data_IF_043131900127
#
_entry.id   IF_043131900127
#
_cell.length_a   1.000
_cell.length_b   1.000
_cell.length_c   1.000
_cell.angle_alpha   90.00
_cell.angle_beta   90.00
_cell.angle_gamma   90.00
#
_symmetry.space_group_name_H-M   'P 1'
#
loop_
_entity.id
_entity.type
_entity.pdbx_description
1 polymer ?
#
# COMPACT_ATOMS: atom_id res chain seq x y z
N UNK A 1 -6.18 22.71 23.51
CA UNK A 1 -6.48 23.15 23.26
C UNK A 1 -6.53 22.96 23.76
N UNK A 2 -6.62 22.36 23.34
CA UNK A 2 -6.07 22.40 23.46
C UNK A 2 -6.02 21.95 23.24
N UNK A 3 -6.17 22.23 22.76
CA UNK A 3 -5.73 22.02 22.40
C UNK A 3 -5.76 21.62 22.64
N UNK A 4 -6.03 21.70 21.95
CA UNK A 4 -5.62 21.65 22.13
C UNK A 4 -5.79 21.62 21.48
N UNK A 5 -5.57 21.38 21.09
CA UNK A 5 -5.86 21.46 20.48
C UNK A 5 -5.46 21.37 20.09
N UNK A 6 -5.87 20.90 20.52
CA UNK A 6 -5.44 21.09 20.07
C UNK A 6 -4.68 20.89 19.44
N UNK A 7 -4.58 20.64 19.64
CA UNK A 7 -3.91 20.04 19.55
C UNK A 7 -4.19 19.89 19.67
N UNK A 8 -3.47 19.57 19.17
CA UNK A 8 -3.54 19.42 19.02
C UNK A 8 -3.59 19.23 19.03
N UNK A 9 -2.58 18.54 18.82
CA UNK A 9 -2.54 18.29 19.16
C UNK A 9 -1.89 17.85 19.08
N UNK A 10 -1.84 17.19 18.54
CA UNK A 10 -2.03 17.88 19.22
C UNK A 10 -1.14 17.01 19.12
N UNK A 11 -1.34 16.48 19.07
CA UNK A 11 -0.68 16.64 19.10
C UNK A 11 -0.77 15.91 19.16
N UNK A 12 -0.62 15.48 19.29
CA UNK A 12 -1.04 15.77 20.29
C UNK A 12 -0.59 14.67 19.95
N UNK A 13 -1.07 14.61 19.90
CA UNK A 13 -1.17 14.11 20.78
C UNK A 13 -1.06 12.94 20.98
N UNK A 14 -1.11 13.17 20.59
CA UNK A 14 -1.90 12.59 20.64
C UNK A 14 -1.36 11.87 21.43
N UNK A 15 -1.65 12.25 21.08
CA UNK A 15 -1.97 11.69 21.07
C UNK A 15 -2.14 11.67 21.07
N UNK A 16 -1.34 11.79 20.72
CA UNK A 16 -1.52 11.66 20.17
C UNK A 16 -0.48 11.57 20.01
N UNK A 17 -0.59 10.90 20.28
CA UNK A 17 -0.33 10.74 19.89
C UNK A 17 -0.22 9.93 19.62
N UNK A 18 -0.08 9.58 19.80
CA UNK A 18 0.06 8.89 19.24
C UNK A 18 -0.49 8.38 18.63
N UNK A 19 -0.57 8.99 18.76
CA UNK A 19 -0.75 8.48 17.85
C UNK A 19 -1.51 8.10 17.60
N UNK A 20 -1.32 8.16 17.36
CA UNK A 20 -1.81 7.71 16.30
C UNK A 20 -1.71 7.79 15.38
N UNK A 21 -1.67 7.96 15.06
CA UNK A 21 -1.71 8.30 13.92
C UNK A 21 -1.74 7.58 12.76
N UNK A 22 -2.51 8.76 12.06
CA UNK A 22 -2.74 8.00 10.74
C UNK A 22 -1.49 6.99 10.49
N UNK A 23 -1.93 6.12 9.85
CA UNK A 23 -0.38 5.55 9.85
C UNK A 23 -0.32 5.26 8.54
N UNK A 24 0.98 5.17 7.96
CA UNK A 24 1.18 4.34 6.76
C UNK A 24 1.21 2.96 7.07
N UNK A 25 0.94 1.96 8.29
CA UNK A 25 0.56 0.88 8.51
C UNK A 25 -0.62 0.35 8.39
N UNK A 26 -1.43 1.48 7.55
CA UNK A 26 -3.06 0.74 7.62
C UNK A 26 -3.25 0.41 5.87
N UNK A 27 -2.27 0.94 5.38
CA UNK A 27 -2.16 0.83 3.97
C UNK A 27 -3.41 -0.69 3.32
N UNK A 28 -4.25 -0.57 2.40
CA UNK A 28 -4.91 -1.32 2.21
C UNK A 28 -5.16 -1.23 0.66
N UNK A 29 -4.84 -2.27 -0.48
CA UNK A 29 -5.50 -2.26 -1.76
C UNK A 29 -6.02 -3.52 -2.17
N UNK A 30 -6.99 -3.58 -2.71
CA UNK A 30 -7.74 -4.21 -3.50
C UNK A 30 -7.32 -4.69 -4.70
N UNK A 31 -6.51 -6.05 -5.16
CA UNK A 31 -6.07 -6.30 -6.39
C UNK A 31 -7.09 -6.49 -7.49
N UNK A 32 -6.96 -5.59 -8.25
CA UNK A 32 -8.07 -5.40 -9.70
C UNK A 32 -7.77 -6.46 -10.28
N UNK A 33 -6.48 -6.30 -11.07
CA UNK A 33 -6.08 -7.14 -12.40
C UNK A 33 -4.22 -7.29 -12.14
N UNK A 34 -4.14 -8.49 -12.34
CA UNK A 34 -2.20 -9.12 -12.34
C UNK A 34 -1.73 -8.99 -13.85
N UNK A 35 -0.76 -8.45 -13.99
CA UNK A 35 -0.05 -8.93 -15.15
C UNK A 35 1.49 -9.09 -14.98
N UNK A 36 1.90 -9.55 -15.89
CA UNK A 36 3.46 -9.87 -15.93
C UNK A 36 4.06 -8.80 -16.96
N UNK A 37 5.12 -7.77 -16.57
CA UNK A 37 5.27 -6.82 -17.75
C UNK A 37 6.49 -7.41 -18.03
N UNK A 38 7.54 -7.19 -18.96
CA UNK A 38 8.81 -7.96 -19.61
C UNK A 38 9.68 -6.82 -18.77
N UNK A 39 10.70 -7.26 -18.07
CA UNK A 39 12.05 -6.70 -17.77
C UNK A 39 11.37 -5.98 -16.22
N UNK A 40 10.03 -6.21 -15.50
CA UNK A 40 9.78 -5.88 -14.26
C UNK A 40 8.83 -6.93 -13.76
N UNK A 41 8.63 -7.76 -14.18
CA UNK A 41 7.54 -8.74 -13.40
C UNK A 41 6.53 -8.67 -13.11
N UNK A 42 5.85 -9.04 -12.37
CA UNK A 42 4.65 -8.97 -12.03
C UNK A 42 3.99 -8.00 -11.37
N UNK A 43 2.93 -7.39 -11.90
CA UNK A 43 2.12 -5.76 -11.83
C UNK A 43 0.76 -5.84 -10.74
N UNK A 44 0.43 -5.91 -9.82
CA UNK A 44 -0.94 -5.80 -9.37
C UNK A 44 -1.30 -4.13 -9.63
N UNK A 45 -2.42 -4.09 -9.94
CA UNK A 45 -3.28 -3.28 -10.18
C UNK A 45 -4.42 -2.86 -9.81
N UNK A 46 -4.59 -1.78 -9.12
CA UNK A 46 -5.59 -1.72 -8.38
C UNK A 46 -5.78 -0.21 -7.61
N UNK A 47 -6.96 0.19 -6.53
CA UNK A 47 -7.04 1.58 -6.06
C UNK A 47 -6.18 1.11 -4.64
N UNK A 48 -5.97 2.30 -3.99
CA UNK A 48 -5.78 2.36 -2.88
C UNK A 48 -6.63 2.95 -2.01
N UNK A 49 -7.30 2.00 -1.36
CA UNK A 49 -8.06 1.87 -0.74
C UNK A 49 -8.07 3.27 0.81
N UNK A 50 -7.15 2.37 1.60
CA UNK A 50 -6.48 3.81 2.49
C UNK A 50 -5.36 3.38 2.53
N UNK A 51 -4.21 4.31 2.89
CA UNK A 51 -3.14 4.40 3.82
C UNK A 51 -1.81 4.78 3.01
N UNK A 52 -0.85 4.82 2.89
CA UNK A 52 0.40 4.83 2.11
C UNK A 52 1.41 3.85 1.66
N UNK A 53 1.89 3.95 0.59
CA UNK A 53 2.79 2.89 0.35
C UNK A 53 3.59 3.48 -0.35
N UNK A 54 4.99 3.24 0.19
CA UNK A 54 5.72 3.61 -0.65
C UNK A 54 7.33 2.39 -1.32
N UNK A 55 7.50 2.61 -1.84
CA UNK A 55 8.36 1.74 -3.27
C UNK A 55 9.77 1.21 -1.75
N UNK A 56 10.04 -0.21 -1.86
CA UNK A 56 10.74 -0.64 -0.70
C UNK A 56 9.97 -1.08 0.46
N UNK A 57 8.56 -0.91 0.39
CA UNK A 57 8.22 -1.29 1.87
C UNK A 57 7.76 -3.10 1.76
N UNK A 58 7.24 -4.02 2.68
CA UNK A 58 7.52 -4.86 2.47
C UNK A 58 5.59 -4.80 2.36
N UNK A 59 4.87 -5.77 2.16
CA UNK A 59 3.61 -6.01 1.88
C UNK A 59 3.14 -7.61 1.83
N UNK A 60 2.27 -7.52 2.73
CA UNK A 60 1.36 -8.96 2.73
C UNK A 60 0.32 -8.61 1.75
N UNK A 61 0.51 -10.29 1.16
CA UNK A 61 -0.61 -10.69 0.14
C UNK A 61 -1.79 -11.60 0.66
N UNK A 62 -2.96 -11.04 0.79
CA UNK A 62 -3.63 -11.87 1.27
C UNK A 62 -4.74 -12.31 0.66
N UNK A 63 -5.22 -13.49 0.54
CA UNK A 63 -6.35 -14.07 -0.50
C UNK A 63 -6.43 -15.53 -0.30
N UNK A 64 -7.09 -15.76 -1.44
CA UNK A 64 -7.34 -17.46 -1.19
C UNK A 64 -6.36 -18.70 -1.06
N UNK A 65 -5.44 -18.20 -1.58
CA UNK A 65 -3.95 -18.97 -1.07
C UNK A 65 -3.36 -18.74 -0.22
N UNK A 66 -4.18 -17.70 0.89
CA UNK A 66 -2.90 -17.38 1.91
C UNK A 66 -2.56 -16.51 2.44
N UNK A 67 -1.49 -16.25 3.17
CA UNK A 67 -0.88 -14.90 3.39
C UNK A 67 0.51 -15.21 2.44
N UNK A 68 0.93 -13.95 1.77
CA UNK A 68 2.24 -14.19 0.54
C UNK A 68 2.89 -12.39 1.35
N UNK A 69 4.31 -12.72 1.46
CA UNK A 69 4.96 -11.74 1.96
C UNK A 69 5.85 -11.11 0.42
N UNK A 70 5.62 -9.63 -0.32
CA UNK A 70 6.20 -9.24 -1.19
C UNK A 70 6.61 -8.14 -0.86
N UNK A 71 7.75 -7.61 -1.82
CA UNK A 71 8.11 -6.02 -1.62
C UNK A 71 7.94 -5.46 -2.70
N UNK A 72 7.53 -4.03 -2.43
CA UNK A 72 7.29 -3.13 -3.41
C UNK A 72 8.36 -3.01 -4.01
N UNK A 73 8.72 -3.07 -5.44
CA UNK A 73 10.12 -2.40 -6.31
C UNK A 73 9.05 -1.54 -6.85
N UNK A 74 8.25 -1.51 -7.04
CA UNK A 74 8.23 0.16 -8.04
C UNK A 74 6.69 0.22 -7.81
N UNK A 75 6.13 1.84 -8.05
CA UNK A 75 5.31 1.97 -8.08
C UNK A 75 4.80 2.97 -9.22
N UNK A 76 3.64 2.80 -9.93
CA UNK A 76 3.70 3.94 -11.08
C UNK A 76 1.71 4.18 -11.26
N UNK A 77 1.35 5.25 -12.31
CA UNK A 77 0.35 5.94 -11.83
C UNK A 77 0.16 6.87 -13.92
N UNK A 78 -0.49 6.12 -14.45
CA UNK A 78 -0.82 6.67 -15.29
C UNK A 78 0.41 6.88 -16.44
N UNK A 79 1.36 5.99 -16.39
CA UNK A 79 2.80 5.83 -16.84
C UNK A 79 3.78 6.93 -16.18
N UNK A 80 3.50 6.96 -15.08
CA UNK A 80 4.26 8.02 -14.12
C UNK A 80 4.56 7.22 -13.03
N UNK A 81 6.09 6.91 -13.40
CA UNK A 81 7.04 6.80 -11.92
C UNK A 81 6.95 7.09 -10.39
N UNK A 82 6.17 6.36 -9.52
CA UNK A 82 6.10 7.25 -8.45
C UNK A 82 7.11 6.58 -7.52
N UNK A 83 7.15 7.40 -5.78
CA UNK A 83 7.69 6.86 -4.77
C UNK A 83 6.83 6.26 -3.78
N UNK A 84 5.51 7.16 -3.73
CA UNK A 84 4.32 6.99 -2.74
C UNK A 84 3.27 6.90 -3.81
N UNK A 85 2.51 6.26 -2.84
CA UNK A 85 1.31 6.46 -3.55
C UNK A 85 0.10 6.60 -2.02
N UNK A 86 -0.61 6.92 -2.07
CA UNK A 86 -2.14 7.23 -1.12
C UNK A 86 -3.35 6.96 -1.49
N UNK A 87 -4.30 6.78 -0.30
CA UNK A 87 -5.53 6.39 -0.62
C UNK A 87 -5.77 7.20 -1.78
N UNK A 88 -7.27 6.84 -2.94
CA UNK A 88 -7.57 7.41 -3.85
C UNK A 88 -6.81 7.01 -5.18
N UNK A 89 -5.77 6.71 -5.11
CA UNK A 89 -5.10 7.00 -6.40
C UNK A 89 -5.00 5.15 -6.86
N UNK A 90 -5.72 5.11 -8.13
CA UNK A 90 -5.32 4.04 -9.10
C UNK A 90 -3.71 3.81 -9.49
N UNK A 91 -3.42 2.51 -8.75
CA UNK A 91 -1.98 2.55 -9.86
C UNK A 91 -1.62 1.23 -9.67
N UNK A 92 -0.42 0.66 -10.22
CA UNK A 92 0.35 -0.13 -10.28
C UNK A 92 1.26 -0.91 -9.61
N UNK A 93 1.10 -1.71 -8.68
CA UNK A 93 2.60 -1.79 -8.03
C UNK A 93 3.38 -2.79 -7.99
N UNK A 94 4.60 -2.81 -8.50
CA UNK A 94 5.55 -3.83 -9.08
C UNK A 94 5.78 -4.41 -7.47
N UNK A 95 5.18 -6.19 -8.07
CA UNK A 95 5.97 -6.89 -6.53
C UNK A 95 7.08 -7.82 -6.68
N UNK A 96 7.89 -7.60 -6.21
CA UNK A 96 9.32 -8.88 -5.90
C UNK A 96 8.90 -9.92 -4.80
N UNK A 97 8.94 -11.01 -5.58
CA UNK A 97 9.08 -12.04 -4.37
C UNK A 97 7.95 -13.19 -4.86
N UNK A 98 7.10 -12.47 -5.99
CA UNK A 98 6.26 -13.40 -5.91
C UNK A 98 6.01 -13.60 -7.79
N UNK A 99 4.81 -14.49 -8.28
CA UNK A 99 4.64 -14.81 -9.28
C UNK A 99 3.30 -14.30 -9.46
N UNK A 100 2.58 -14.19 -10.94
CA UNK A 100 1.57 -13.84 -11.36
C UNK A 100 0.40 -14.92 -11.09
N UNK A 101 0.97 -16.22 -10.94
CA UNK A 101 0.19 -17.16 -10.23
C UNK A 101 -0.25 -17.14 -8.70
N UNK A 102 0.31 -16.84 -7.98
CA UNK A 102 0.49 -16.07 -6.58
C UNK A 102 -0.32 -14.96 -6.34
N UNK A 103 -0.57 -14.25 -7.26
CA UNK A 103 -1.48 -13.37 -6.86
C UNK A 103 -2.83 -13.28 -7.81
N UNK A 104 -4.03 -12.95 -7.39
CA UNK A 104 -5.15 -12.81 -8.21
C UNK A 104 -6.01 -11.96 -7.71
N UNK A 105 -6.67 -11.57 -8.68
CA UNK A 105 -7.80 -10.22 -8.62
C UNK A 105 -8.74 -10.47 -7.57
N UNK A 106 -9.10 -9.78 -6.73
CA UNK A 106 -9.77 -9.78 -5.33
C UNK A 106 -8.59 -9.53 -4.16
N UNK A 107 -7.57 -9.99 -4.52
CA UNK A 107 -6.66 -10.19 -3.53
C UNK A 107 -6.50 -8.74 -2.65
N UNK A 108 -6.09 -9.03 -1.45
CA UNK A 108 -5.75 -7.72 -0.75
C UNK A 108 -4.16 -7.48 -0.42
N UNK A 109 -3.61 -6.33 -0.77
CA UNK A 109 -2.50 -5.73 0.05
C UNK A 109 -2.43 -5.24 1.14
N UNK A 110 -1.89 -5.74 1.93
CA UNK A 110 -1.51 -4.72 3.69
C UNK A 110 -0.18 -4.62 3.72
N UNK A 111 0.01 -3.57 4.57
CA UNK A 111 1.59 -2.38 4.52
C UNK A 111 1.76 -3.77 6.45
N UNK A 112 2.78 -4.57 6.24
CA UNK A 112 3.11 -4.77 7.07
C UNK A 112 4.00 -4.21 8.20
#
# INVERSE_FOLDING_TARGET
MFDFLKRKKDEDDPWLSGAKQVDDSDFQMTVDDVMTVSGRGTVALGEVQRGTVCVGDQIVISGRQGRLTARVRGLEKFHEILDTAHAGEYIGVTLEGVSKEQVEKGDILLKR
#
